data_IF_637923463026
#
_entry.id   IF_637923463026
#
_cell.length_a   1.000
_cell.length_b   1.000
_cell.length_c   1.000
_cell.angle_alpha   90.00
_cell.angle_beta   90.00
_cell.angle_gamma   90.00
#
_symmetry.space_group_name_H-M   'P 1'
#
loop_
_entity.id
_entity.type
_entity.pdbx_description
1 polymer ?
#
# COMPACT_ATOMS: atom_id res chain seq x y z
N UNK A 1 0.96 -27.24 -0.85
CA UNK A 1 0.94 -28.32 -0.39
C UNK A 1 0.75 -28.79 0.91
N UNK A 2 0.17 -30.09 1.61
CA UNK A 2 -0.16 -30.26 2.70
C UNK A 2 1.28 -30.37 3.56
N UNK A 3 1.14 -29.83 4.33
CA UNK A 3 3.42 -29.95 5.44
C UNK A 3 2.43 -30.92 6.84
N UNK A 4 1.42 -31.07 7.09
CA UNK A 4 0.64 -32.39 7.78
C UNK A 4 0.73 -31.48 9.47
N UNK A 5 1.08 -30.66 9.47
CA UNK A 5 0.71 -29.67 10.77
C UNK A 5 -0.78 -29.93 11.77
N UNK A 6 -1.32 -30.97 10.87
CA UNK A 6 -2.46 -31.08 11.66
C UNK A 6 -3.20 -29.95 12.02
N UNK A 7 -3.58 -28.69 12.13
CA UNK A 7 -4.21 -27.77 11.85
C UNK A 7 -6.03 -27.30 11.49
N UNK A 8 -5.56 -28.13 10.67
CA UNK A 8 -7.04 -28.38 9.48
C UNK A 8 -7.58 -28.89 10.53
N UNK A 9 -7.19 -30.19 10.73
CA UNK A 9 -8.35 -31.13 11.79
C UNK A 9 -8.87 -30.72 13.05
N UNK A 10 -7.50 -29.72 13.83
CA UNK A 10 -8.02 -29.14 15.07
C UNK A 10 -8.94 -28.35 14.50
N UNK A 11 -9.21 -27.10 13.72
CA UNK A 11 -10.33 -26.44 13.64
C UNK A 11 -11.34 -26.59 12.31
N UNK A 12 -11.52 -27.67 12.23
CA UNK A 12 -12.62 -28.36 11.27
C UNK A 12 -13.85 -28.23 12.43
N UNK A 13 -14.85 -27.28 12.05
CA UNK A 13 -16.04 -27.41 12.96
C UNK A 13 -16.82 -28.46 12.50
N UNK A 14 -16.53 -29.19 11.55
CA UNK A 14 -17.44 -30.66 10.95
C UNK A 14 -16.80 -31.85 11.34
N UNK A 15 -15.63 -32.02 11.73
CA UNK A 15 -14.48 -33.21 12.01
C UNK A 15 -14.62 -33.68 10.80
N UNK A 16 -14.40 -33.18 9.45
CA UNK A 16 -14.62 -33.73 8.05
C UNK A 16 -13.15 -34.29 7.59
N UNK A 17 -12.08 -33.98 8.53
CA UNK A 17 -10.68 -34.17 8.11
C UNK A 17 -10.14 -35.09 8.93
N UNK A 18 -10.27 -36.35 8.50
CA UNK A 18 -10.23 -37.53 9.36
C UNK A 18 -8.16 -38.07 8.67
N UNK A 19 -7.49 -38.71 9.40
CA UNK A 19 -5.99 -38.55 9.38
C UNK A 19 -5.11 -39.14 10.61
N UNK A 20 -4.65 -40.49 10.45
CA UNK A 20 -4.05 -41.22 11.13
C UNK A 20 -2.89 -40.01 12.62
N UNK A 21 -2.72 -40.15 13.53
CA UNK A 21 -1.88 -38.85 13.94
C UNK A 21 -0.62 -39.85 13.93
N UNK A 22 0.15 -39.08 13.70
CA UNK A 22 1.67 -39.58 13.73
C UNK A 22 2.28 -38.93 15.18
N UNK A 23 2.31 -39.18 16.19
CA UNK A 23 3.07 -38.91 17.50
C UNK A 23 3.92 -39.19 17.79
N UNK A 24 4.57 -40.26 16.72
CA UNK A 24 6.33 -40.62 17.51
C UNK A 24 7.01 -39.51 17.20
N UNK A 25 7.88 -38.97 17.75
CA UNK A 25 9.04 -37.94 17.83
C UNK A 25 8.38 -36.32 17.09
N UNK A 26 7.06 -36.52 17.44
CA UNK A 26 6.22 -35.26 17.19
C UNK A 26 6.09 -33.99 18.36
N UNK A 27 6.61 -32.79 17.67
CA UNK A 27 6.98 -31.58 18.59
C UNK A 27 5.97 -30.46 17.88
N UNK A 28 5.31 -30.26 19.67
CA UNK A 28 4.29 -29.28 19.70
C UNK A 28 5.31 -27.83 19.15
N UNK A 29 5.31 -27.11 18.36
CA UNK A 29 5.68 -25.59 18.35
C UNK A 29 4.72 -24.86 18.72
N UNK A 30 5.56 -24.15 20.37
CA UNK A 30 5.29 -22.34 20.69
C UNK A 30 5.74 -21.32 20.07
N UNK A 31 6.12 -21.04 19.04
CA UNK A 31 6.27 -20.15 18.17
C UNK A 31 4.90 -18.99 18.07
N UNK A 32 3.71 -19.47 17.92
CA UNK A 32 2.38 -18.94 17.94
C UNK A 32 1.19 -19.44 18.65
N UNK A 33 0.28 -18.75 18.34
CA UNK A 33 -0.92 -19.49 19.13
C UNK A 33 -1.72 -20.66 17.71
N UNK A 34 -0.78 -21.22 16.83
CA UNK A 34 -1.58 -21.81 16.26
C UNK A 34 -1.14 -23.36 16.82
N UNK A 35 0.42 -23.14 17.62
CA UNK A 35 0.94 -24.24 17.98
C UNK A 35 0.44 -25.73 17.40
N UNK A 36 1.48 -25.51 16.19
CA UNK A 36 1.29 -26.81 15.28
C UNK A 36 1.91 -27.91 16.14
N UNK A 37 1.61 -29.10 16.34
CA UNK A 37 2.02 -30.26 16.15
C UNK A 37 2.63 -30.96 15.09
N UNK A 38 3.67 -30.83 15.38
CA UNK A 38 4.84 -30.95 13.54
C UNK A 38 5.67 -32.39 13.62
N UNK A 39 5.33 -33.28 12.97
CA UNK A 39 5.70 -34.37 12.43
C UNK A 39 7.19 -34.57 12.22
N UNK A 40 8.18 -35.28 12.76
CA UNK A 40 9.18 -35.91 12.43
C UNK A 40 9.61 -35.59 10.72
N UNK A 41 10.52 -34.85 10.24
CA UNK A 41 10.62 -34.45 8.83
C UNK A 41 9.74 -33.94 8.27
N UNK A 42 8.50 -33.07 8.93
CA UNK A 42 7.78 -31.82 8.55
C UNK A 42 7.90 -30.85 8.88
N UNK A 43 7.13 -29.90 8.02
CA UNK A 43 7.37 -28.37 8.60
C UNK A 43 5.86 -27.90 9.37
N UNK A 44 5.92 -26.90 10.03
CA UNK A 44 4.78 -26.05 10.38
C UNK A 44 3.88 -24.94 9.84
N UNK A 45 2.62 -24.98 10.12
CA UNK A 45 2.01 -24.36 9.30
C UNK A 45 2.27 -22.63 8.57
N UNK A 46 3.33 -22.38 9.19
CA UNK A 46 4.57 -20.96 8.67
C UNK A 46 5.26 -21.56 7.69
N UNK A 47 5.67 -22.71 7.41
CA UNK A 47 6.57 -23.09 6.82
C UNK A 47 8.10 -22.59 7.21
N UNK A 48 8.02 -22.27 8.75
CA UNK A 48 9.36 -21.70 9.38
C UNK A 48 9.87 -22.43 10.52
N UNK A 49 9.55 -23.73 10.45
CA UNK A 49 9.63 -24.56 11.35
C UNK A 49 9.68 -25.83 10.73
N UNK A 50 10.87 -26.81 10.77
CA UNK A 50 10.67 -28.23 10.48
C UNK A 50 11.17 -29.10 11.47
N UNK A 51 10.24 -30.10 11.78
CA UNK A 51 11.24 -31.20 13.03
C UNK A 51 12.10 -32.10 12.08
N UNK A 52 12.89 -32.03 13.00
CA UNK A 52 14.52 -32.49 12.60
C UNK A 52 14.42 -33.68 13.55
N UNK A 53 14.28 -35.08 13.60
CA UNK A 53 14.65 -35.31 14.46
C UNK A 53 14.05 -35.43 16.01
N UNK A 54 13.11 -35.00 15.82
CA UNK A 54 12.39 -34.39 17.15
C UNK A 54 12.64 -33.16 17.92
N UNK A 55 13.38 -32.19 17.11
CA UNK A 55 13.82 -30.56 17.30
C UNK A 55 12.97 -29.91 16.46
N UNK A 56 12.46 -28.65 16.99
CA UNK A 56 12.19 -27.66 15.89
C UNK A 56 13.26 -27.31 15.13
N UNK A 57 13.42 -26.84 14.37
CA UNK A 57 14.83 -26.16 13.24
C UNK A 57 14.22 -25.15 12.25
N UNK A 58 14.97 -24.07 12.76
CA UNK A 58 14.05 -22.70 11.74
C UNK A 58 14.64 -22.65 10.32
N UNK A 59 13.71 -22.56 9.27
CA UNK A 59 14.15 -23.25 7.93
C UNK A 59 14.89 -21.89 7.16
N UNK A 60 14.87 -20.87 7.93
CA UNK A 60 15.17 -19.14 7.60
C UNK A 60 15.99 -18.82 8.52
N UNK A 61 17.27 -18.13 7.92
CA UNK A 61 18.13 -16.93 8.87
C UNK A 61 16.84 -15.72 9.80
N UNK A 62 17.70 -15.48 10.91
CA UNK A 62 16.63 -14.89 11.41
C UNK A 62 17.23 -13.32 10.41
N UNK A 63 16.57 -12.39 9.78
CA UNK A 63 16.28 -11.32 9.21
C UNK A 63 17.16 -10.42 9.84
N UNK A 64 17.77 -10.30 10.21
CA UNK A 64 18.82 -8.98 11.53
C UNK A 64 19.59 -8.03 10.34
N UNK A 65 18.40 -7.34 9.68
CA UNK A 65 18.88 -6.63 8.50
C UNK A 65 18.56 -5.22 9.29
N UNK A 66 19.26 -4.17 9.42
CA UNK A 66 19.14 -2.93 10.06
C UNK A 66 20.02 -2.45 11.05
N UNK A 67 20.56 -1.48 10.34
CA UNK A 67 21.40 -0.54 11.98
C UNK A 67 20.16 0.22 12.65
N UNK A 68 20.03 0.16 13.88
CA UNK A 68 18.85 1.06 14.38
C UNK A 68 19.24 2.62 13.82
N UNK A 69 17.97 2.94 13.26
CA UNK A 69 17.94 4.12 13.09
C UNK A 69 17.87 5.14 13.74
N UNK A 70 18.65 5.81 13.83
CA UNK A 70 19.05 7.10 14.93
C UNK A 70 18.40 8.07 15.09
N UNK A 71 17.94 8.31 13.27
CA UNK A 71 16.99 9.58 13.24
C UNK A 71 15.89 8.86 12.52
N UNK A 72 14.80 9.18 12.94
CA UNK A 72 13.67 8.69 12.35
C UNK A 72 13.10 10.75 11.32
N UNK A 73 13.02 10.41 9.82
CA UNK A 73 12.96 11.52 9.35
C UNK A 73 11.76 11.96 10.23
N UNK A 74 11.35 13.22 10.86
CA UNK A 74 10.31 14.00 11.16
C UNK A 74 8.87 13.74 10.22
N UNK A 75 8.95 14.09 8.88
CA UNK A 75 7.98 13.78 8.54
C UNK A 75 7.32 12.24 8.23
N UNK A 76 7.96 11.47 8.55
CA UNK A 76 7.67 9.76 8.35
C UNK A 76 7.26 9.76 10.08
N UNK A 77 7.36 10.54 11.40
CA UNK A 77 7.53 10.34 12.29
C UNK A 77 5.78 10.51 12.73
N UNK A 78 5.13 11.46 11.92
CA UNK A 78 3.69 11.39 12.29
C UNK A 78 3.08 11.64 10.83
N UNK A 79 3.04 10.12 10.66
CA UNK A 79 1.77 10.01 8.98
C UNK A 79 0.43 9.85 9.29
N UNK A 80 -0.44 10.24 7.87
CA UNK A 80 -1.88 10.92 7.94
C UNK A 80 -2.86 9.70 8.31
N UNK A 81 -2.13 8.05 8.00
CA UNK A 81 -3.00 7.23 7.71
C UNK A 81 -2.58 5.93 9.28
N UNK A 82 -4.15 5.82 9.93
CA UNK A 82 -4.12 4.91 10.69
C UNK A 82 -4.28 3.69 10.30
N UNK A 83 -3.24 2.47 10.53
CA UNK A 83 -3.56 1.13 10.84
C UNK A 83 -3.87 0.44 12.16
N UNK A 84 -4.78 -0.27 11.67
CA UNK A 84 -5.72 -1.15 12.72
C UNK A 84 -4.55 -1.75 12.90
N UNK A 85 -4.26 -2.80 14.15
CA UNK A 85 -3.37 -3.23 15.08
C UNK A 85 -4.05 -4.36 15.27
N UNK A 86 -3.20 -5.35 14.72
CA UNK A 86 -3.04 -7.08 14.78
C UNK A 86 -3.01 -7.15 16.74
N UNK A 87 -4.17 -7.72 17.18
CA UNK A 87 -3.93 -8.61 18.02
C UNK A 87 -3.65 -9.72 17.98
N UNK A 88 -2.70 -10.29 18.81
CA UNK A 88 -2.07 -11.33 19.05
C UNK A 88 -1.97 -11.97 20.52
N UNK A 89 -2.72 -12.95 20.56
CA UNK A 89 -3.07 -14.35 21.94
C UNK A 89 -2.00 -14.76 22.35
N UNK A 90 -0.95 -14.69 21.69
CA UNK A 90 0.32 -15.41 21.75
C UNK A 90 1.89 -14.96 21.59
N UNK A 91 2.52 -14.81 22.59
CA UNK A 91 2.54 -15.58 23.84
C UNK A 91 2.64 -14.51 25.00
N UNK A 92 1.56 -14.13 25.26
CA UNK A 92 1.38 -13.33 26.94
C UNK A 92 2.00 -13.29 27.68
N UNK A 93 2.84 -14.52 28.20
CA UNK A 93 3.36 -14.62 29.47
C UNK A 93 4.88 -15.56 29.04
N UNK A 94 5.06 -15.93 27.65
CA UNK A 94 6.39 -16.60 27.29
C UNK A 94 7.03 -15.64 26.55
N UNK A 95 8.48 -15.71 27.10
CA UNK A 95 9.53 -15.09 25.81
C UNK A 95 9.45 -15.44 24.36
N UNK A 96 9.83 -14.67 23.95
CA UNK A 96 10.26 -14.55 22.18
C UNK A 96 10.28 -16.01 21.93
N UNK A 97 10.23 -17.20 21.13
CA UNK A 97 11.10 -18.03 20.41
C UNK A 97 12.25 -17.83 20.53
N UNK A 98 13.23 -16.76 19.90
CA UNK A 98 14.47 -16.33 19.56
C UNK A 98 14.57 -15.24 20.56
N UNK A 99 15.44 -14.38 21.06
CA UNK A 99 16.25 -13.52 21.38
C UNK A 99 17.49 -14.13 21.84
N UNK A 100 17.80 -13.13 20.50
CA UNK A 100 19.50 -13.51 20.30
C UNK A 100 20.74 -12.58 20.31
N UNK A 101 21.36 -12.66 20.90
CA UNK A 101 22.20 -11.55 21.19
C UNK A 101 23.46 -12.01 20.06
N UNK A 102 24.03 -10.36 19.37
CA UNK A 102 25.60 -10.68 18.17
C UNK A 102 26.09 -9.47 18.47
N UNK A 103 27.35 -9.57 18.40
CA UNK A 103 28.45 -8.51 18.42
C UNK A 103 28.07 -7.59 17.17
N UNK A 104 27.82 -6.28 16.82
CA UNK A 104 28.15 -5.59 16.10
C UNK A 104 28.66 -4.37 16.48
N UNK A 105 29.90 -4.05 15.35
CA UNK A 105 30.57 -2.79 15.91
C UNK A 105 31.16 -2.95 17.30
N UNK A 106 31.38 -3.90 18.11
CA UNK A 106 31.51 -3.98 19.18
C UNK A 106 30.94 -3.69 20.44
N UNK A 107 29.56 -3.73 20.01
CA UNK A 107 28.60 -3.18 20.76
C UNK A 107 26.97 -4.70 20.72
N UNK A 108 27.23 -4.75 21.75
CA UNK A 108 26.18 -6.29 22.06
C UNK A 108 24.47 -5.76 21.35
N UNK A 109 24.07 -6.33 20.27
CA UNK A 109 22.81 -6.51 19.98
C UNK A 109 22.11 -7.30 20.54
N UNK A 110 20.48 -7.20 20.71
CA UNK A 110 19.72 -8.12 20.94
C UNK A 110 18.85 -8.12 20.05
N UNK A 111 18.30 -8.40 19.31
CA UNK A 111 17.39 -9.19 18.87
C UNK A 111 16.10 -10.18 18.74
N UNK A 112 15.12 -9.36 19.07
CA UNK A 112 14.04 -10.88 19.90
C UNK A 112 12.89 -10.92 17.97
N UNK A 113 12.67 -12.26 18.15
CA UNK A 113 11.81 -12.52 16.83
C UNK A 113 10.57 -13.20 17.11
N UNK A 114 9.69 -12.73 17.39
CA UNK A 114 8.15 -13.65 17.42
C UNK A 114 7.78 -14.07 16.03
N UNK A 115 6.85 -15.17 15.23
CA UNK A 115 6.12 -15.08 14.24
C UNK A 115 4.59 -14.75 14.57
N UNK A 116 4.01 -13.68 14.39
CA UNK A 116 2.80 -13.04 14.63
C UNK A 116 1.73 -13.83 13.83
N UNK A 117 0.83 -14.42 14.40
CA UNK A 117 -0.91 -14.12 13.30
C UNK A 117 -1.28 -13.17 13.52
N UNK A 118 -1.44 -12.12 12.32
CA UNK A 118 -1.75 -10.77 11.94
C UNK A 118 -3.29 -10.79 11.78
N UNK A 119 -4.14 -11.38 12.81
CA UNK A 119 -5.53 -11.10 11.98
C UNK A 119 -6.33 -10.22 11.52
N UNK A 120 -6.20 -9.39 11.85
CA UNK A 120 -6.59 -7.81 11.63
C UNK A 120 -5.95 -6.85 10.58
N UNK A 121 -4.75 -7.72 10.07
CA UNK A 121 -4.02 -6.73 9.36
C UNK A 121 -4.68 -6.78 7.75
N UNK A 122 -4.20 -5.70 6.77
CA UNK A 122 -4.67 -5.83 5.59
C UNK A 122 -3.22 -5.09 4.95
N UNK A 123 -3.49 -4.59 3.40
CA UNK A 123 -2.74 -3.96 2.53
C UNK A 123 -3.38 -2.83 1.64
N UNK A 124 -2.76 -2.10 1.87
CA UNK A 124 -2.87 -1.33 0.86
C UNK A 124 -2.44 -1.05 -0.19
N UNK A 125 -3.55 -1.28 -1.63
CA UNK A 125 -2.68 -1.63 -3.20
C UNK A 125 -3.13 0.21 -3.51
N UNK A 126 -1.81 1.18 -4.08
CA UNK A 126 -1.58 1.95 -4.84
C UNK A 126 -1.32 1.72 -6.02
N UNK A 127 -2.30 2.15 -6.73
CA UNK A 127 -2.47 1.71 -8.25
C UNK A 127 -2.19 3.24 -9.20
N UNK A 128 -0.82 3.65 -9.48
CA UNK A 128 -0.68 4.58 -10.50
C UNK A 128 -1.49 4.50 -12.03
N UNK A 129 -2.81 4.99 -11.56
CA UNK A 129 -3.44 5.26 -13.25
C UNK A 129 -4.65 6.29 -13.03
N UNK A 130 -4.95 6.58 -14.32
CA UNK A 130 -5.77 7.53 -14.88
C UNK A 130 -7.26 6.68 -14.86
N UNK A 131 -7.12 5.61 -14.73
CA UNK A 131 -8.41 4.53 -15.33
C UNK A 131 -8.86 4.32 -13.94
N UNK A 132 -10.68 4.70 -14.21
CA UNK A 132 -11.60 4.14 -13.07
C UNK A 132 -11.24 3.27 -12.76
N UNK A 133 -11.67 2.80 -11.68
CA UNK A 133 -11.57 1.83 -10.67
C UNK A 133 -12.33 1.17 -10.18
N UNK A 134 -13.65 2.34 -10.23
CA UNK A 134 -14.87 1.85 -9.23
C UNK A 134 -15.32 3.05 -8.22
N UNK A 135 -16.10 2.96 -7.54
CA UNK A 135 -16.10 3.83 -6.45
C UNK A 135 -15.53 3.88 -4.64
N UNK A 136 -15.24 4.50 -3.79
CA UNK A 136 -14.55 4.88 -2.62
C UNK A 136 -15.74 3.66 -1.49
N UNK A 137 -15.29 2.54 -1.02
CA UNK A 137 -16.34 1.54 -0.62
C UNK A 137 -16.63 0.45 -1.51
N UNK A 138 -16.54 0.43 -2.96
CA UNK A 138 -16.98 -0.57 -3.74
C UNK A 138 -16.38 -1.96 -3.27
N UNK A 139 -17.24 -3.28 -3.54
CA UNK A 139 -16.56 -4.41 -3.09
C UNK A 139 -15.52 -4.90 -4.14
N UNK A 140 -14.14 -5.03 -3.37
CA UNK A 140 -13.23 -5.72 -4.19
C UNK A 140 -13.14 -7.30 -3.96
N UNK A 141 -13.17 -8.57 -5.03
CA UNK A 141 -13.21 -9.60 -4.73
C UNK A 141 -12.01 -9.97 -5.61
N UNK A 142 -10.81 -11.39 -5.02
CA UNK A 142 -10.27 -12.25 -5.40
C UNK A 142 -11.14 -13.71 -5.67
N UNK A 143 -10.69 -14.28 -6.75
CA UNK A 143 -11.30 -15.63 -7.10
C UNK A 143 -12.60 -15.66 -6.70
N UNK A 144 -13.25 -14.54 -7.45
CA UNK A 144 -15.37 -14.43 -6.77
C UNK A 144 -15.44 -14.53 -5.28
N UNK A 145 -14.68 -14.46 -4.47
CA UNK A 145 -14.79 -13.86 -2.76
C UNK A 145 -14.39 -12.73 -2.39
N UNK A 146 -15.19 -11.63 -1.85
CA UNK A 146 -15.16 -10.41 -1.22
C UNK A 146 -13.62 -10.27 -0.49
N UNK A 147 -12.79 -9.82 -1.19
CA UNK A 147 -11.39 -9.68 -0.10
C UNK A 147 -11.28 -8.16 0.06
N UNK A 148 -11.91 -6.89 0.24
CA UNK A 148 -11.39 -5.76 0.42
C UNK A 148 -12.58 -4.70 -0.02
N UNK A 149 -12.05 -3.43 -0.37
CA UNK A 149 -12.73 -2.45 -1.14
C UNK A 149 -11.71 -1.12 -1.44
N UNK A 150 -12.32 -0.51 -2.81
CA UNK A 150 -12.08 0.63 -2.79
C UNK A 150 -11.64 1.32 -2.17
N UNK A 151 -10.59 2.22 -1.61
CA UNK A 151 -10.68 2.68 -0.76
C UNK A 151 -10.24 3.95 -0.82
N UNK A 152 -9.57 4.60 -1.91
CA UNK A 152 -10.14 6.10 -2.03
C UNK A 152 -9.51 5.60 -3.83
N UNK A 153 -10.26 6.60 -4.58
CA UNK A 153 -10.35 6.60 -5.63
C UNK A 153 -9.60 8.34 -6.20
N UNK A 154 -9.00 9.17 -5.15
CA UNK A 154 -8.87 10.15 -5.18
C UNK A 154 -6.95 10.68 -5.96
N UNK A 155 -6.70 12.18 -6.18
CA UNK A 155 -5.67 12.01 -6.47
C UNK A 155 -4.45 11.58 -7.54
N UNK A 156 -5.16 10.77 -8.28
CA UNK A 156 -4.73 10.02 -9.25
C UNK A 156 -3.70 9.06 -9.08
N UNK A 157 -3.22 8.95 -7.57
CA UNK A 157 -3.26 7.96 -7.16
C UNK A 157 -4.15 6.78 -6.28
N UNK A 158 -5.13 6.05 -7.11
CA UNK A 158 -5.93 4.85 -7.01
C UNK A 158 -5.56 4.61 -5.42
N UNK A 159 -6.39 3.83 -4.59
CA UNK A 159 -6.29 2.63 -3.71
C UNK A 159 -7.11 1.76 -3.31
N UNK A 160 -6.70 0.33 -3.13
CA UNK A 160 -7.76 -0.27 -3.03
C UNK A 160 -7.08 -1.06 -1.09
N UNK A 161 -7.80 -1.45 -0.43
CA UNK A 161 -7.77 -1.94 0.74
C UNK A 161 -7.74 -3.74 1.13
N UNK A 162 -7.27 -4.26 0.79
CA UNK A 162 -7.32 -5.82 1.24
C UNK A 162 -7.42 -6.10 2.51
N UNK A 163 -8.30 -6.82 3.11
CA UNK A 163 -7.96 -6.84 4.40
C UNK A 163 -8.78 -6.32 5.72
N UNK A 164 -8.49 -6.32 6.76
CA UNK A 164 -9.09 -6.05 8.09
C UNK A 164 -9.93 -7.29 8.07
N UNK A 165 -10.57 -6.73 9.50
CA UNK A 165 -10.89 -7.82 11.13
C UNK A 165 -11.95 -8.67 9.85
N UNK A 166 -13.28 -7.90 9.58
CA UNK A 166 -14.37 -8.34 8.95
C UNK A 166 -14.21 -8.60 8.07
N UNK A 167 -12.73 -8.89 7.20
CA UNK A 167 -13.16 -9.73 5.64
C UNK A 167 -12.31 -10.82 6.33
N UNK A 168 -11.12 -11.02 6.99
CA UNK A 168 -10.17 -12.28 7.66
C UNK A 168 -10.89 -12.83 8.47
N UNK A 169 -11.86 -12.13 9.30
CA UNK A 169 -12.88 -13.59 9.90
C UNK A 169 -14.30 -13.86 9.93
N UNK A 170 -14.65 -13.37 8.55
CA UNK A 170 -15.39 -13.86 7.52
C UNK A 170 -15.03 -15.11 7.05
N UNK A 171 -16.79 -15.76 7.52
CA UNK A 171 -17.25 -17.09 7.16
C UNK A 171 -16.89 -17.61 5.80
N UNK A 172 -17.57 -16.85 4.97
CA UNK A 172 -17.36 -17.09 3.53
C UNK A 172 -15.92 -15.74 3.22
N UNK A 173 -15.26 -16.01 2.45
CA UNK A 173 -14.18 -15.32 2.15
C UNK A 173 -12.51 -14.77 2.59
N UNK A 174 -12.68 -15.26 3.92
CA UNK A 174 -11.79 -15.17 5.27
C UNK A 174 -10.31 -15.85 4.58
N UNK A 175 -10.54 -17.08 4.10
CA UNK A 175 -9.12 -17.56 3.59
C UNK A 175 -8.75 -17.04 2.31
N UNK A 176 -9.89 -16.41 1.15
CA UNK A 176 -9.26 -15.74 0.41
C UNK A 176 -8.55 -14.29 0.59
N UNK A 177 -9.39 -13.81 1.83
CA UNK A 177 -8.20 -12.86 1.60
C UNK A 177 -7.08 -12.99 2.49
N UNK A 178 -6.90 -13.49 3.38
CA UNK A 178 -5.84 -14.06 4.13
C UNK A 178 -4.61 -14.39 2.54
N UNK A 179 -5.38 -15.23 2.09
CA UNK A 179 -4.08 -15.63 0.63
C UNK A 179 -3.95 -14.59 0.12
N UNK A 180 -4.66 -13.28 -0.40
CA UNK A 180 -4.81 -12.21 -1.25
C UNK A 180 -3.82 -11.82 -0.89
N UNK A 181 -3.58 -10.88 0.58
CA UNK A 181 -3.10 -10.46 1.45
C UNK A 181 -1.67 -10.79 1.21
N UNK A 182 -0.73 -12.10 1.13
CA UNK A 182 0.04 -13.00 1.71
C UNK A 182 1.00 -13.04 0.15
N UNK A 183 0.07 -13.12 -1.09
CA UNK A 183 0.27 -12.88 -2.58
C UNK A 183 0.83 -11.49 -2.43
N UNK A 184 0.03 -10.32 -2.61
CA UNK A 184 0.53 -9.63 -2.73
C UNK A 184 1.97 -8.49 -1.64
N UNK A 185 1.67 -8.95 -0.23
CA UNK A 185 3.05 -8.70 0.14
C UNK A 185 4.09 -9.52 -0.16
N UNK A 186 4.01 -10.54 -0.75
CA UNK A 186 5.17 -11.47 -1.54
C UNK A 186 5.71 -11.15 -2.69
N UNK A 187 4.48 -9.89 -3.13
CA UNK A 187 5.44 -9.16 -3.98
C UNK A 187 4.46 -10.17 -5.57
N UNK A 188 3.85 -11.20 -5.23
CA UNK A 188 3.27 -12.12 -6.22
C UNK A 188 2.19 -11.37 -7.13
N UNK A 189 1.79 -11.75 -8.60
CA UNK A 189 0.82 -10.97 -9.34
C UNK A 189 -0.71 -11.46 -8.95
N UNK A 190 -1.42 -10.63 -8.91
CA UNK A 190 -2.92 -10.53 -8.41
C UNK A 190 -3.78 -10.30 -8.91
N UNK A 191 -5.05 -10.66 -9.14
CA UNK A 191 -6.24 -10.34 -10.43
C UNK A 191 -7.22 -10.02 -9.11
N UNK A 192 -8.06 -9.05 -9.09
CA UNK A 192 -8.73 -8.46 -8.74
C UNK A 192 -9.83 -8.15 -9.64
N UNK A 193 -10.98 -8.24 -8.72
CA UNK A 193 -12.24 -7.33 -9.69
C UNK A 193 -12.79 -6.83 -8.80
N UNK A 194 -13.45 -5.32 -9.07
CA UNK A 194 -13.81 -4.09 -8.63
C UNK A 194 -15.48 -4.53 -8.89
N UNK A 195 -16.78 -4.64 -8.26
CA UNK A 195 -18.40 -4.52 -9.03
C UNK A 195 -18.03 -3.13 -8.56
N UNK A 196 -18.92 -1.87 -9.23
CA UNK A 196 -19.09 -0.86 -9.46
C UNK A 196 -20.71 -0.48 -10.35
N UNK A 197 -21.00 0.41 -10.42
CA UNK A 197 -22.13 0.69 -10.99
C UNK A 197 -21.45 1.46 -12.15
N UNK A 198 -21.86 1.13 -13.30
CA UNK A 198 -21.73 2.05 -14.10
C UNK A 198 -22.71 3.77 -14.30
N UNK A 199 -21.70 4.72 -14.36
CA UNK A 199 -22.05 6.11 -14.14
C UNK A 199 -22.99 6.64 -15.11
N UNK A 200 -23.46 6.53 -15.92
CA UNK A 200 -24.30 6.50 -17.09
C UNK A 200 -25.59 5.62 -16.96
N UNK A 201 -25.48 4.58 -17.07
CA UNK A 201 -26.57 3.51 -16.82
C UNK A 201 -27.39 3.20 -15.74
N UNK A 202 -26.74 3.46 -15.14
CA UNK A 202 -26.70 2.58 -13.44
C UNK A 202 -26.24 1.48 -13.57
N UNK A 203 -26.07 0.50 -14.77
CA UNK A 203 -25.94 -0.88 -14.34
C UNK A 203 -24.94 -1.26 -13.94
N UNK A 204 -24.52 -2.68 -13.14
CA UNK A 204 -23.63 -3.04 -12.82
C UNK A 204 -22.69 -3.62 -13.74
N UNK A 205 -21.17 -2.91 -13.41
CA UNK A 205 -20.14 -2.96 -14.00
C UNK A 205 -18.95 -3.59 -13.14
N UNK A 206 -18.15 -4.54 -14.13
CA UNK A 206 -16.67 -5.01 -13.51
C UNK A 206 -15.96 -4.74 -14.10
N UNK A 207 -14.59 -4.28 -12.76
CA UNK A 207 -13.78 -3.68 -13.25
C UNK A 207 -12.46 -4.67 -12.79
N UNK A 208 -11.62 -5.40 -13.89
CA UNK A 208 -10.40 -6.33 -13.95
C UNK A 208 -9.19 -5.40 -13.60
N UNK A 209 -8.61 -5.80 -12.74
CA UNK A 209 -7.41 -5.13 -12.05
C UNK A 209 -6.40 -6.62 -11.63
N UNK A 210 -5.07 -6.16 -12.67
CA UNK A 210 -3.98 -6.81 -12.27
C UNK A 210 -2.91 -5.77 -11.53
N UNK A 211 -2.63 -6.51 -10.48
CA UNK A 211 -1.80 -5.94 -9.73
C UNK A 211 -0.73 -6.64 -9.09
N UNK A 212 0.87 -6.23 -9.26
CA UNK A 212 1.72 -6.84 -8.75
C UNK A 212 2.97 -5.77 -8.03
N UNK A 213 3.21 -6.22 -6.90
CA UNK A 213 4.24 -4.79 -6.68
C UNK A 213 5.41 -4.71 -7.34
N UNK A 214 5.61 -3.41 -8.11
CA UNK A 214 6.92 -2.36 -8.74
C UNK A 214 6.45 -2.64 -10.32
N UNK A 215 5.37 -3.15 -10.89
CA UNK A 215 4.16 -3.44 -11.81
C UNK A 215 3.14 -2.41 -12.26
N UNK A 216 3.54 -1.85 -13.25
CA UNK A 216 2.31 -1.06 -13.66
C UNK A 216 1.32 -1.99 -13.52
N UNK A 217 -0.22 -1.34 -13.34
CA UNK A 217 -1.29 -2.22 -12.94
C UNK A 217 -1.94 -2.50 -14.46
N UNK A 218 -2.56 -3.38 -14.34
CA UNK A 218 -3.64 -3.72 -15.51
C UNK A 218 -4.58 -3.51 -15.45
N UNK A 219 -5.70 -2.59 -16.25
CA UNK A 219 -6.93 -2.57 -15.78
C UNK A 219 -7.69 -2.81 -17.29
N UNK A 220 -8.53 -3.43 -16.99
CA UNK A 220 -9.87 -4.01 -18.41
C UNK A 220 -8.66 -5.00 -19.69
N UNK A 221 -7.34 -4.97 -19.06
CA UNK A 221 -6.52 -5.82 -20.22
C UNK A 221 -5.67 -4.46 -20.96
N UNK A 222 -5.65 -3.13 -20.19
CA UNK A 222 -4.94 -2.03 -20.77
C UNK A 222 -4.19 -2.12 -19.15
N UNK A 223 -2.65 -1.82 -19.79
CA UNK A 223 -1.54 -1.67 -18.90
C UNK A 223 -1.35 -0.54 -19.14
N UNK A 224 -1.38 0.53 -17.29
CA UNK A 224 -1.00 1.72 -17.41
C UNK A 224 0.41 2.08 -18.00
N UNK A 225 0.89 3.32 -18.42
CA UNK A 225 2.20 3.68 -19.15
C UNK A 225 2.59 4.36 -18.12
N UNK A 226 1.82 5.67 -17.74
CA UNK A 226 2.45 6.83 -16.89
C UNK A 226 1.86 7.10 -15.30
N UNK A 227 2.78 7.92 -14.78
CA UNK A 227 2.30 8.25 -13.53
C UNK A 227 2.08 9.62 -13.30
N UNK A 228 0.67 9.88 -13.15
CA UNK A 228 0.51 11.19 -13.61
C UNK A 228 1.30 12.57 -12.61
N UNK A 229 1.41 13.69 -12.26
CA UNK A 229 2.04 14.91 -11.62
C UNK A 229 1.65 14.95 -10.13
N UNK A 230 0.57 14.90 -10.29
CA UNK A 230 -0.83 15.00 -9.08
C UNK A 230 -2.11 15.63 -9.83
N UNK A 231 -2.82 16.51 -9.02
CA UNK A 231 -3.97 17.05 -9.67
C UNK A 231 -3.60 18.20 -10.94
N UNK A 232 -4.77 18.26 -11.37
CA UNK A 232 -4.68 19.22 -12.48
C UNK A 232 -3.88 21.02 -11.83
N UNK A 233 -4.59 21.57 -10.76
CA UNK A 233 -4.40 22.23 -10.16
C UNK A 233 -2.16 22.52 -9.87
N UNK A 234 -2.13 21.49 -8.97
CA UNK A 234 -0.45 21.23 -8.80
C UNK A 234 0.49 21.19 -10.40
N UNK A 235 -0.41 20.58 -11.44
CA UNK A 235 0.74 20.77 -12.60
C UNK A 235 0.51 22.17 -13.03
N UNK A 236 -0.53 23.02 -13.28
CA UNK A 236 -0.38 24.56 -13.65
C UNK A 236 0.92 24.83 -12.13
N UNK A 237 0.89 24.70 -11.17
CA UNK A 237 1.46 25.29 -9.81
C UNK A 237 3.02 24.68 -10.60
N UNK A 238 3.51 23.65 -10.97
CA UNK A 238 4.50 22.92 -11.42
C UNK A 238 4.75 24.20 -12.76
N UNK A 239 3.91 23.88 -13.47
CA UNK A 239 4.58 24.67 -15.21
C UNK A 239 4.05 25.80 -15.38
N UNK A 240 3.45 26.86 -14.43
CA UNK A 240 3.06 27.91 -14.87
C UNK A 240 3.49 29.02 -15.85
N UNK A 241 5.25 28.90 -15.76
CA UNK A 241 6.25 29.71 -16.49
C UNK A 241 5.99 29.52 -17.61
N UNK A 242 6.24 27.49 -18.18
CA UNK A 242 6.09 27.30 -19.88
C UNK A 242 4.68 27.19 -20.00
N UNK A 243 3.91 27.43 -19.23
CA UNK A 243 2.19 27.59 -20.09
C UNK A 243 2.25 28.99 -20.42
N UNK A 244 2.54 30.24 -19.50
CA UNK A 244 2.66 31.30 -20.27
C UNK A 244 3.27 32.20 -21.33
N UNK A 245 4.70 31.26 -21.32
CA UNK A 245 5.51 31.57 -22.55
C UNK A 245 4.51 30.77 -24.11
N UNK A 246 3.44 29.74 -23.83
CA UNK A 246 3.22 28.79 -24.61
C UNK A 246 1.64 28.91 -25.30
N UNK A 247 0.68 29.66 -24.41
CA UNK A 247 -0.50 29.67 -24.81
C UNK A 247 -1.05 30.41 -23.77
N UNK A 248 -2.48 31.20 -24.33
CA UNK A 248 -3.73 32.10 -24.06
C UNK A 248 -3.91 31.55 -23.08
N UNK A 249 -4.42 30.08 -22.58
CA UNK A 249 -4.90 29.77 -21.88
C UNK A 249 -4.98 27.77 -21.23
N UNK A 250 -4.64 27.46 -20.47
CA UNK A 250 -4.95 26.02 -20.05
C UNK A 250 -5.57 25.50 -19.41
N UNK A 251 -6.10 24.26 -19.87
CA UNK A 251 -6.95 23.51 -19.23
C UNK A 251 -6.31 22.50 -19.12
N UNK A 252 -6.11 21.76 -17.49
CA UNK A 252 -5.45 20.50 -16.89
C UNK A 252 -6.09 20.00 -16.50
N UNK A 253 -6.88 18.23 -16.71
CA UNK A 253 -8.17 17.40 -16.72
C UNK A 253 -7.34 16.74 -16.24
N UNK A 254 -8.16 17.06 -14.54
CA UNK A 254 -8.03 15.91 -13.94
C UNK A 254 -9.07 15.60 -12.84
N UNK A 255 -9.59 14.02 -12.66
CA UNK A 255 -11.41 13.82 -12.56
C UNK A 255 -11.26 14.65 -10.76
N UNK A 256 -10.54 14.84 -10.22
CA UNK A 256 -10.77 15.51 -8.80
C UNK A 256 -10.39 16.90 -8.75
N UNK A 257 -9.09 17.29 -9.39
CA UNK A 257 -9.05 18.94 -9.28
C UNK A 257 -8.67 19.39 -10.98
N UNK A 258 -9.45 19.56 -11.29
CA UNK A 258 -9.18 19.87 -12.98
C UNK A 258 -8.92 21.49 -12.79
N UNK A 259 -7.67 22.30 -13.06
CA UNK A 259 -7.09 23.53 -13.17
C UNK A 259 -7.50 24.55 -14.28
N UNK A 260 -7.73 25.49 -14.23
CA UNK A 260 -7.96 26.42 -15.33
C UNK A 260 -6.65 27.53 -15.33
N UNK A 261 -5.92 27.84 -16.08
CA UNK A 261 -4.78 28.36 -15.93
C UNK A 261 -4.03 30.04 -15.28
N UNK A 262 -5.59 30.41 -16.07
CA UNK A 262 -5.68 32.05 -15.68
C UNK A 262 -6.11 32.28 -14.77
N UNK A 263 -6.74 31.67 -14.35
CA UNK A 263 -7.46 31.94 -12.76
C UNK A 263 -6.63 31.41 -11.67
N UNK A 264 -5.96 30.29 -12.12
CA UNK A 264 -4.99 29.64 -10.99
C UNK A 264 -3.89 30.57 -10.17
N UNK A 265 -3.74 30.69 -9.44
CA UNK A 265 -2.83 31.68 -8.38
C UNK A 265 -1.14 31.46 -8.88
N UNK A 266 -1.16 30.53 -9.30
CA UNK A 266 0.30 30.39 -10.16
C UNK A 266 -0.06 31.43 -11.45
N UNK A 267 -0.75 31.41 -12.32
CA UNK A 267 -0.95 31.74 -13.25
C UNK A 267 -1.20 33.47 -12.88
N UNK A 268 -1.76 33.54 -12.16
CA UNK A 268 -1.28 34.96 -11.75
C UNK A 268 -0.22 35.41 -11.10
N UNK A 269 0.73 34.86 -10.91
CA UNK A 269 1.92 35.18 -10.17
C UNK A 269 2.79 35.17 -11.40
N UNK A 270 2.59 34.77 -12.70
CA UNK A 270 3.35 35.49 -13.81
C UNK A 270 2.85 36.08 -15.09
N UNK A 271 1.83 36.39 -14.39
CA UNK A 271 1.37 37.48 -14.57
C UNK A 271 0.16 37.31 -15.94
N UNK A 272 -0.96 36.61 -15.63
CA UNK A 272 -1.71 35.82 -15.90
C UNK A 272 -3.17 36.61 -15.59
N UNK A 273 -4.43 36.88 -16.45
CA UNK A 273 -5.84 37.71 -16.06
C UNK A 273 -6.64 36.62 -16.52
N UNK A 274 -8.02 36.58 -15.63
CA UNK A 274 -8.48 35.34 -16.28
C UNK A 274 -9.39 35.97 -17.93
N UNK A 275 -8.99 34.42 -18.74
CA UNK A 275 -9.12 34.82 -19.85
C UNK A 275 -10.47 34.46 -20.41
N UNK A 276 -11.56 34.46 -19.55
CA UNK A 276 -13.00 34.53 -20.29
C UNK A 276 -13.26 32.76 -20.07
N UNK A 277 -12.51 32.08 -20.47
CA UNK A 277 -12.88 30.60 -20.83
C UNK A 277 -13.52 29.84 -19.19
N UNK A 278 -14.46 29.39 -19.49
CA UNK A 278 -15.23 28.66 -18.34
C UNK A 278 -14.97 27.32 -18.50
N UNK A 279 -14.53 26.13 -17.79
CA UNK A 279 -14.28 24.85 -17.92
C UNK A 279 -15.46 24.14 -17.65
N UNK A 280 -15.48 23.01 -18.46
CA UNK A 280 -17.44 22.31 -17.81
C UNK A 280 -16.46 21.28 -16.73
N UNK A 281 -16.82 21.90 -15.26
CA UNK A 281 -16.40 21.61 -14.26
C UNK A 281 -17.43 21.90 -13.02
N UNK A 282 -17.24 21.77 -11.88
CA UNK A 282 -18.23 22.64 -10.81
C UNK A 282 -16.84 23.79 -10.53
N UNK A 283 -16.74 24.42 -10.35
CA UNK A 283 -15.84 25.50 -9.44
C UNK A 283 -15.83 24.86 -8.06
N UNK A 284 -14.45 24.64 -7.35
CA UNK A 284 -14.12 24.39 -6.02
C UNK A 284 -13.93 26.14 -5.29
N UNK A 285 -12.77 26.73 -5.59
CA UNK A 285 -11.89 28.33 -5.37
C UNK A 285 -11.71 28.39 -6.58
N UNK A 286 -10.45 29.65 -6.65
CA UNK A 286 -10.59 29.91 -7.95
C UNK A 286 -9.09 29.11 -8.27
N UNK A 287 -9.76 29.08 -9.96
CA UNK A 287 -8.43 28.13 -10.91
C UNK A 287 -8.80 26.74 -10.39
N UNK A 288 -9.61 26.25 -9.47
CA UNK A 288 -9.44 24.96 -9.09
C UNK A 288 -10.91 24.29 -9.29
N UNK A 289 -11.69 23.46 -10.51
CA UNK A 289 -12.86 22.93 -10.45
C UNK A 289 -12.28 21.16 -10.13
N UNK A 290 -13.81 20.82 -9.91
CA UNK A 290 -13.78 19.37 -9.59
C UNK A 290 -15.08 18.83 -10.85
N UNK A 291 -13.91 17.71 -11.63
CA UNK A 291 -14.50 17.01 -12.64
C UNK A 291 -15.34 16.24 -12.06
N UNK A 292 -16.75 15.42 -12.52
CA UNK A 292 -17.50 14.20 -12.82
C UNK A 292 -16.21 12.89 -12.40
N UNK A 293 -16.31 12.16 -11.67
CA UNK A 293 -16.19 10.66 -11.31
C UNK A 293 -16.74 9.83 -12.81
N UNK A 294 -15.77 9.60 -13.61
CA UNK A 294 -16.33 8.46 -15.02
C UNK A 294 -14.84 7.61 -15.49
N UNK A 295 -15.00 7.45 -16.82
CA UNK A 295 -14.04 6.46 -17.05
C UNK A 295 -13.52 7.11 -18.95
N UNK A 296 -14.14 8.34 -18.46
CA UNK A 296 -13.22 9.57 -20.03
C UNK A 296 -11.56 9.62 -19.44
N UNK A 297 -11.59 10.95 -19.83
CA UNK A 297 -9.95 11.85 -19.31
C UNK A 297 -10.12 12.16 -18.68
N UNK A 298 -8.45 11.67 -17.29
CA UNK A 298 -8.23 11.84 -16.21
C UNK A 298 -9.18 10.77 -15.41
N UNK A 299 -9.74 9.95 -15.69
CA UNK A 299 -11.14 9.59 -14.63
C UNK A 299 -12.08 10.07 -14.26
N UNK A 300 -12.09 11.44 -15.57
CA UNK A 300 -13.63 12.31 -15.39
C UNK A 300 -14.70 11.91 -16.41
N UNK A 301 -15.74 11.88 -16.43
CA UNK A 301 -16.64 11.88 -17.68
C UNK A 301 -16.21 12.79 -18.92
N UNK A 302 -15.44 13.57 -18.73
CA UNK A 302 -15.15 14.11 -20.03
C UNK A 302 -14.36 13.51 -21.05
N UNK A 303 -15.05 12.58 -22.11
CA UNK A 303 -15.19 11.58 -23.29
C UNK A 303 -13.90 12.19 -24.07
N UNK A 304 -14.33 13.57 -24.67
CA UNK A 304 -12.63 14.47 -25.42
C UNK A 304 -12.20 15.77 -24.75
N UNK A 305 -10.94 16.20 -25.26
CA UNK A 305 -10.45 16.98 -24.59
C UNK A 305 -11.80 18.54 -24.71
N UNK A 306 -12.62 18.55 -26.06
CA UNK A 306 -13.25 19.72 -26.18
C UNK A 306 -14.33 19.70 -25.27
N UNK A 307 -14.76 18.47 -24.89
CA UNK A 307 -15.81 18.77 -23.74
C UNK A 307 -15.29 19.32 -22.53
N UNK A 308 -14.51 19.75 -22.38
CA UNK A 308 -13.08 20.48 -21.28
C UNK A 308 -13.63 21.93 -21.08
N UNK A 309 -14.32 22.27 -22.23
CA UNK A 309 -14.97 23.70 -22.09
C UNK A 309 -15.70 23.89 -22.51
N UNK A 310 -16.50 24.97 -21.20
CA UNK A 310 -17.87 24.55 -21.03
C UNK A 310 -18.48 26.00 -22.40
N UNK A 311 -17.76 27.17 -22.28
CA UNK A 311 -18.17 28.42 -22.62
C UNK A 311 -16.90 29.44 -22.76
N UNK A 312 -17.00 30.35 -23.71
CA UNK A 312 -16.04 31.44 -23.70
C UNK A 312 -17.18 33.05 -23.56
N UNK A 313 -16.36 33.34 -22.93
CA UNK A 313 -17.22 35.09 -22.22
C UNK A 313 -15.91 35.90 -23.29
N UNK A 314 -17.05 36.20 -24.37
CA UNK A 314 -16.12 37.21 -25.20
C UNK A 314 -16.36 38.68 -25.03
N UNK A 315 -16.94 38.62 -23.80
CA UNK A 315 -16.53 40.38 -22.99
C UNK A 315 -15.24 40.04 -22.64
N UNK A 316 -14.22 39.47 -22.68
CA UNK A 316 -12.91 39.18 -21.99
C UNK A 316 -12.34 38.54 -22.99
N UNK A 317 -13.04 37.38 -23.23
CA UNK A 317 -11.86 36.81 -24.75
C UNK A 317 -11.95 37.40 -26.23
N UNK A 318 -10.92 37.21 -27.29
CA UNK A 318 -10.91 37.56 -28.00
C UNK A 318 -10.69 36.16 -29.33
N UNK A 319 -11.23 36.42 -30.54
CA UNK A 319 -10.60 35.64 -31.44
C UNK A 319 -9.54 35.53 -31.80
N UNK A 320 -9.53 33.99 -32.59
CA UNK A 320 -7.45 33.60 -32.37
C UNK A 320 -7.28 33.81 -30.89
N UNK A 321 -7.46 33.63 -29.85
CA UNK A 321 -7.19 32.91 -28.58
C UNK A 321 -6.75 31.53 -28.70
N UNK A 322 -5.91 31.63 -28.22
CA UNK A 322 -5.60 29.24 -28.18
C UNK A 322 -5.91 29.48 -26.64
N UNK A 323 -6.33 27.98 -26.71
CA UNK A 323 -6.58 27.22 -25.38
C UNK A 323 -6.07 25.46 -25.78
N UNK A 324 -5.40 25.70 -24.78
CA UNK A 324 -4.54 23.90 -24.63
C UNK A 324 -5.43 23.05 -23.38
N UNK A 325 -5.87 21.84 -24.28
CA UNK A 325 -6.67 20.87 -23.33
C UNK A 325 -5.81 19.83 -22.90
N UNK A 326 -5.21 20.10 -21.81
CA UNK A 326 -4.20 18.37 -21.54
C UNK A 326 -4.79 17.12 -20.22
N UNK A 327 -4.33 16.97 -20.14
CA UNK A 327 -4.45 15.63 -19.00
C UNK A 327 -2.74 15.78 -18.08
N UNK A 328 -3.06 15.41 -16.91
CA UNK A 328 -2.11 15.63 -16.14
C UNK A 328 -0.33 14.48 -16.45
N UNK A 329 -1.23 13.97 -17.23
CA UNK A 329 0.28 12.72 -17.93
C UNK A 329 0.94 13.38 -19.16
N UNK A 330 -0.28 14.30 -19.98
CA UNK A 330 0.37 14.87 -21.43
C UNK A 330 -0.35 13.42 -22.46
N UNK A 331 -0.78 12.63 -21.45
CA UNK A 331 -1.08 11.52 -22.61
C UNK A 331 -2.23 12.30 -23.90
N UNK A 332 -3.04 12.72 -23.34
CA UNK A 332 -3.86 13.83 -24.04
C UNK A 332 -3.58 14.93 -24.31
N UNK A 333 -3.79 15.84 -25.59
CA UNK A 333 -3.38 17.48 -25.69
C UNK A 333 -4.29 17.29 -27.04
N UNK A 334 -5.12 18.75 -27.11
CA UNK A 334 -5.47 19.13 -28.05
C UNK A 334 -5.79 20.84 -28.23
N UNK A 335 -5.33 21.54 -28.89
CA UNK A 335 -5.26 22.72 -28.87
C UNK A 335 -6.42 23.36 -30.06
N UNK A 336 -7.05 24.68 -29.07
CA UNK A 336 -8.44 24.65 -29.44
C UNK A 336 -8.24 26.66 -29.92
N UNK A 337 -8.76 26.89 -31.16
CA UNK A 337 -9.08 28.60 -31.33
C UNK A 337 -10.06 29.09 -30.69
N UNK A 338 -10.26 30.24 -30.20
CA UNK A 338 -11.56 31.12 -29.95
C UNK A 338 -11.81 31.51 -31.05
N UNK A 339 -13.09 30.88 -31.63
CA UNK A 339 -13.83 31.59 -32.53
C UNK A 339 -14.76 33.21 -32.31
N UNK A 340 -14.90 33.89 -33.77
CA UNK A 340 -15.40 35.41 -33.47
C UNK A 340 -17.05 35.47 -32.85
N UNK A 341 -17.63 33.82 -32.78
CA UNK A 341 -18.95 33.87 -32.31
C UNK A 341 -18.62 33.13 -30.71
N UNK A 342 -17.48 32.85 -30.05
CA UNK A 342 -17.54 32.38 -28.97
C UNK A 342 -17.36 30.94 -29.10
N UNK A 343 -17.62 30.19 -29.84
CA UNK A 343 -17.33 28.87 -30.16
C UNK A 343 -15.72 28.68 -30.27
N UNK A 344 -15.44 27.32 -30.05
CA UNK A 344 -13.90 26.98 -29.63
C UNK A 344 -14.11 26.20 -30.93
N UNK A 345 -12.46 26.21 -31.97
CA UNK A 345 -12.11 24.72 -33.14
C UNK A 345 -11.22 24.15 -33.08
N UNK A 346 -10.66 23.18 -32.99
CA UNK A 346 -9.71 22.28 -32.70
C UNK A 346 -8.90 22.82 -33.74
N UNK A 347 -7.65 22.85 -33.62
CA UNK A 347 -6.63 23.39 -34.52
C UNK A 347 -5.24 22.66 -34.43
N UNK A 348 -4.12 22.24 -35.17
CA UNK A 348 -3.32 21.71 -35.13
C UNK A 348 -2.51 22.24 -33.85
N UNK A 349 -1.27 21.33 -33.62
CA UNK A 349 -1.23 21.44 -32.26
C UNK A 349 0.16 22.19 -32.63
N UNK A 350 0.39 23.48 -32.16
CA UNK A 350 1.56 24.25 -32.47
C UNK A 350 2.99 23.91 -31.72
N UNK A 351 4.07 24.35 -31.96
CA UNK A 351 5.36 23.53 -31.32
C UNK A 351 4.92 24.45 -30.23
N UNK A 352 4.83 25.58 -29.88
CA UNK A 352 4.58 25.94 -27.87
C UNK A 352 4.06 25.44 -27.35
N UNK A 353 2.45 25.01 -27.81
CA UNK A 353 1.32 24.03 -27.43
C UNK A 353 2.20 22.66 -26.65
N UNK A 354 2.70 21.95 -28.12
CA UNK A 354 3.34 21.01 -27.68
C UNK A 354 4.35 20.87 -26.84
N UNK A 355 5.16 21.82 -26.40
CA UNK A 355 6.12 22.32 -25.15
C UNK A 355 5.54 22.29 -24.00
N UNK A 356 4.39 22.77 -23.65
CA UNK A 356 3.76 21.79 -22.20
C UNK A 356 3.23 20.93 -22.47
N UNK A 357 2.96 20.14 -23.41
CA UNK A 357 2.60 18.88 -23.44
C UNK A 357 3.97 18.14 -22.98
N UNK A 358 5.02 18.26 -23.73
CA UNK A 358 6.25 17.34 -23.32
C UNK A 358 6.54 17.75 -21.91
N UNK A 359 6.34 19.21 -21.33
CA UNK A 359 6.62 19.24 -19.99
C UNK A 359 6.09 18.52 -19.31
N UNK A 360 4.85 18.62 -19.08
CA UNK A 360 4.24 17.71 -18.35
C UNK A 360 4.56 16.29 -18.56
N UNK A 361 4.95 15.48 -19.89
CA UNK A 361 5.26 14.15 -19.93
C UNK A 361 6.82 14.21 -19.21
N UNK A 362 7.83 15.07 -19.22
CA UNK A 362 9.02 14.83 -18.96
C UNK A 362 8.97 15.10 -17.18
N UNK A 363 7.78 15.37 -16.72
CA UNK A 363 7.99 15.25 -15.42
C UNK A 363 7.21 13.92 -14.73
N UNK A 364 6.57 13.64 -15.70
CA UNK A 364 5.84 12.02 -14.97
C UNK A 364 6.92 10.82 -15.32
N UNK A 365 6.45 10.12 -13.63
CA UNK A 365 7.03 8.56 -13.84
C UNK A 365 6.71 7.55 -14.71
N UNK A 366 6.71 6.42 -14.62
CA UNK A 366 6.44 5.32 -14.99
C UNK A 366 5.37 4.78 -14.04
N UNK A 367 4.06 4.60 -14.48
CA UNK A 367 3.21 3.73 -13.75
C UNK A 367 3.84 2.49 -12.71
N UNK A 368 3.25 2.27 -11.63
CA UNK A 368 3.57 1.55 -10.39
C UNK A 368 2.72 1.24 -9.56
N UNK A 369 2.50 -0.14 -9.46
CA UNK A 369 1.80 -0.99 -8.20
C UNK A 369 2.49 -0.48 -7.43
N UNK A 370 1.96 -0.14 -5.86
CA UNK A 370 2.73 -0.21 -4.81
C UNK A 370 2.17 -0.60 -3.52
N UNK A 371 2.40 -1.58 -3.00
CA UNK A 371 2.07 -2.50 -2.00
C UNK A 371 2.27 -1.95 -0.42
N UNK A 372 1.24 -1.31 0.47
CA UNK A 372 1.95 -1.59 1.47
C UNK A 372 1.49 -2.56 2.64
N UNK A 373 1.83 -3.06 3.44
CA UNK A 373 1.27 -4.14 4.42
C UNK A 373 0.89 -2.71 5.86
N UNK A 374 -0.31 -3.18 6.16
CA UNK A 374 -0.62 -2.30 7.33
C UNK A 374 -0.93 -3.65 8.28
N UNK A 375 -0.67 -3.36 9.73
CA UNK A 375 -0.82 -4.19 10.88
C UNK A 375 -0.59 -3.47 12.04
N UNK A 376 -0.51 -4.18 13.77
CA UNK A 376 -0.18 -4.02 14.56
C UNK A 376 0.68 -4.92 15.15
N UNK A 377 1.49 -4.64 16.36
CA UNK A 377 1.69 -5.66 17.20
C UNK A 377 0.84 -5.53 18.61
N UNK A 378 0.12 -6.70 18.83
CA UNK A 378 -0.90 -6.41 20.13
C UNK A 378 0.42 -6.74 21.21
N UNK A 379 -0.65 -6.28 22.79
CA UNK A 379 0.46 -6.76 23.98
C UNK A 379 0.93 -7.60 24.02
N UNK A 380 0.45 -9.01 23.53
CA UNK A 380 1.01 -10.42 23.92
C UNK A 380 2.16 -10.55 23.17
N UNK A 381 2.29 -10.35 21.86
CA UNK A 381 3.91 -10.35 20.90
C UNK A 381 4.60 -9.34 21.77
N UNK A 382 4.55 -8.17 22.30
CA UNK A 382 4.99 -7.08 22.79
C UNK A 382 5.53 -8.26 24.25
N UNK A 383 4.94 -8.66 24.77
CA UNK A 383 5.16 -9.02 26.08
C UNK A 383 5.88 -10.41 25.96
N UNK A 384 6.24 -10.84 24.93
CA UNK A 384 7.52 -11.65 24.13
C UNK A 384 8.34 -11.63 24.06
N UNK A 385 8.80 -10.06 23.98
CA UNK A 385 9.93 -9.11 23.62
C UNK A 385 10.40 -9.01 25.04
N UNK A 386 9.48 -8.06 25.84
CA UNK A 386 9.79 -7.86 27.35
C UNK A 386 8.78 -7.90 28.26
N UNK A 387 8.92 -7.78 29.26
CA UNK A 387 7.73 -7.60 30.30
C UNK A 387 6.71 -6.53 30.49
N UNK A 388 7.39 -5.82 30.00
CA UNK A 388 6.77 -3.88 30.06
C UNK A 388 6.58 -3.63 28.88
N UNK A 389 5.42 -4.44 28.13
CA UNK A 389 4.96 -3.81 26.72
C UNK A 389 4.91 -2.28 25.91
N UNK A 390 4.54 -1.68 26.88
CA UNK A 390 4.92 -0.24 26.79
C UNK A 390 6.31 0.58 26.63
N UNK A 391 6.92 -0.38 27.37
CA UNK A 391 8.53 0.36 27.12
C UNK A 391 9.11 -0.58 26.04
N UNK A 392 8.43 -1.31 25.26
CA UNK A 392 9.08 -1.46 24.42
C UNK A 392 8.25 -1.03 22.99
N UNK A 393 7.28 -0.05 22.84
CA UNK A 393 6.48 0.74 22.09
C UNK A 393 7.09 2.43 22.55
N UNK A 394 7.61 2.53 23.88
CA UNK A 394 8.37 3.78 24.19
C UNK A 394 9.96 3.69 23.50
N UNK A 395 10.37 2.44 23.30
CA UNK A 395 11.82 2.51 22.98
C UNK A 395 11.74 2.56 21.31
N UNK A 396 10.53 1.50 20.49
CA UNK A 396 10.62 2.26 19.11
C UNK A 396 10.20 3.38 18.86
N UNK A 397 9.14 4.40 19.15
CA UNK A 397 9.52 5.65 19.23
C UNK A 397 10.24 6.50 19.27
N UNK A 398 11.07 6.35 20.14
CA UNK A 398 12.09 6.84 21.11
C UNK A 398 13.59 6.79 20.00
N UNK A 399 13.22 5.69 18.95
CA UNK A 399 14.78 5.21 18.10
C UNK A 399 15.75 4.54 18.89
N UNK A 400 15.00 4.24 20.24
CA UNK A 400 16.21 2.73 20.74
C UNK A 400 16.02 1.25 20.44
N UNK A 401 14.73 1.58 20.00
CA UNK A 401 14.53 -0.11 19.57
C UNK A 401 13.83 -0.05 17.72
N UNK A 402 14.36 -0.96 17.07
CA UNK A 402 14.03 -0.90 15.32
C UNK A 402 13.31 -2.06 15.43
N UNK A 403 12.11 -1.67 14.96
CA UNK A 403 11.40 -2.69 14.26
C UNK A 403 11.51 -3.06 13.09
N UNK A 404 10.97 -4.50 12.34
CA UNK A 404 11.31 -4.79 10.96
C UNK A 404 9.94 -6.26 11.31
N UNK A 405 8.99 -6.04 10.30
CA UNK A 405 8.30 -6.90 9.69
C UNK A 405 8.62 -7.59 8.39
N UNK A 406 8.72 -9.09 8.64
CA UNK A 406 9.39 -9.54 7.61
C UNK A 406 10.38 -9.07 6.69
N UNK A 407 11.21 -8.47 7.54
CA UNK A 407 12.92 -8.12 7.22
C UNK A 407 12.70 -6.56 6.44
N UNK A 408 11.51 -6.00 6.68
CA UNK A 408 11.37 -4.57 6.06
C UNK A 408 11.03 -4.01 7.51
N UNK A 409 11.91 -2.53 7.43
CA UNK A 409 11.49 -1.49 8.42
C UNK A 409 10.07 -1.12 8.55
N UNK A 410 9.83 -1.13 9.69
CA UNK A 410 8.32 -0.28 9.85
C UNK A 410 8.53 0.75 10.52
N UNK A 411 7.48 1.06 9.27
CA UNK A 411 7.09 2.75 9.60
C UNK A 411 6.11 2.69 10.91
N UNK A 412 6.08 3.29 12.40
CA UNK A 412 5.10 3.07 13.01
C UNK A 412 4.34 4.37 14.07
N UNK A 413 3.22 4.36 13.71
CA UNK A 413 2.24 5.05 14.20
C UNK A 413 2.74 5.26 15.96
N UNK A 414 2.24 6.84 16.28
CA UNK A 414 1.83 6.85 18.06
C UNK A 414 0.27 6.47 18.19
N UNK A 415 0.35 5.86 19.27
CA UNK A 415 -1.21 4.42 19.80
C UNK A 415 -1.30 3.52 20.82
N UNK A 416 -2.10 3.26 21.09
CA UNK A 416 -2.37 2.17 22.10
C UNK A 416 -2.24 1.14 21.98
N UNK A 417 -1.36 0.82 20.81
CA UNK A 417 -0.48 -0.24 20.25
C UNK A 417 1.03 -0.26 19.42
N UNK A 418 1.69 -0.93 19.03
CA UNK A 418 2.01 -0.38 17.65
C UNK A 418 1.32 -1.07 16.42
N UNK A 419 1.21 0.23 16.03
CA UNK A 419 1.07 0.50 14.75
C UNK A 419 1.74 0.54 13.80
N UNK A 420 1.97 -0.18 12.62
CA UNK A 420 2.86 0.03 11.74
C UNK A 420 2.37 0.00 9.90
N UNK A 421 3.32 0.73 9.17
CA UNK A 421 2.79 0.16 7.61
C UNK A 421 4.73 -0.48 6.98
N UNK A 422 4.13 -1.03 6.48
CA UNK A 422 5.51 -1.23 5.54
C UNK A 422 5.12 -1.60 4.25
N UNK A 423 6.87 -0.93 3.57
CA UNK A 423 7.00 -1.14 2.15
C UNK A 423 6.92 -2.74 2.00
N UNK A 424 6.42 -3.26 0.86
CA UNK A 424 6.53 -4.57 0.83
C UNK A 424 7.35 -4.97 -0.15
N UNK A 425 8.07 -3.84 -0.62
CA UNK A 425 9.28 -4.07 -1.76
C UNK A 425 10.84 -3.98 -0.66
N UNK A 426 10.67 -3.78 0.18
CA UNK A 426 11.42 -4.43 1.10
C UNK A 426 11.55 -5.53 2.06
N UNK A 427 10.81 -6.31 2.13
CA UNK A 427 10.06 -7.53 2.32
C UNK A 427 11.02 -8.71 1.89
N UNK A 428 11.51 -9.69 2.75
CA UNK A 428 12.12 -10.65 2.75
C UNK A 428 11.26 -11.46 1.83
N UNK A 429 11.89 -11.99 0.68
CA UNK A 429 11.05 -12.82 -0.62
C UNK A 429 10.23 -14.05 0.68
N UNK A 430 8.99 -14.21 0.24
CA UNK A 430 8.47 -15.21 1.22
C UNK A 430 8.02 -15.13 2.22
N UNK A 431 8.43 -13.76 2.72
CA UNK A 431 8.18 -13.85 4.58
C UNK A 431 7.08 -13.91 5.00
N UNK A 432 5.98 -13.36 4.36
CA UNK A 432 4.88 -13.50 4.46
C UNK A 432 4.20 -15.12 4.38
N UNK A 433 3.22 -15.59 4.86
CA UNK A 433 2.91 -17.16 5.28
C UNK A 433 0.91 -16.67 5.53
N UNK A 434 -0.32 -17.64 5.06
CA UNK A 434 -1.04 -17.51 5.93
C UNK A 434 -1.16 -19.17 6.21
N UNK A 435 -2.12 -19.34 7.42
CA UNK A 435 -2.36 -20.08 8.51
C UNK A 435 -3.80 -20.88 7.98
N UNK A 436 -4.71 -21.11 8.58
CA UNK A 436 -5.99 -21.91 7.98
C UNK A 436 -6.88 -21.50 9.29
N UNK A 437 -6.25 -20.64 10.02
CA UNK A 437 -7.44 -19.57 10.89
C UNK A 437 -8.30 -18.61 10.58
N UNK A 438 -8.07 -17.98 9.01
CA UNK A 438 -7.42 -17.73 8.42
C UNK A 438 -6.57 -16.85 9.30
N UNK A 439 -5.45 -16.49 8.96
CA UNK A 439 -4.33 -15.60 9.23
C UNK A 439 -3.09 -15.67 8.42
N UNK A 440 -2.74 -13.96 8.26
CA UNK A 440 -1.30 -14.06 7.78
C UNK A 440 -0.20 -14.17 8.65
N UNK A 441 0.79 -14.59 8.56
CA UNK A 441 1.65 -14.65 9.91
C UNK A 441 3.11 -14.06 8.87
N UNK A 442 4.12 -13.21 9.74
CA UNK A 442 5.22 -12.86 9.49
C UNK A 442 6.23 -12.41 10.72
N UNK A 443 7.43 -12.89 10.62
CA UNK A 443 8.50 -12.58 11.68
C UNK A 443 8.14 -10.77 11.99
N UNK A 444 8.25 -10.76 13.03
CA UNK A 444 8.00 -9.66 14.16
C UNK A 444 9.68 -8.92 14.45
N UNK A 445 10.11 -8.69 14.55
CA UNK A 445 11.53 -8.38 14.98
C UNK A 445 11.71 -7.14 15.95
N UNK A 446 12.39 -7.09 16.99
CA UNK A 446 13.06 -6.35 17.25
C UNK A 446 14.25 -5.92 17.81
N UNK A 447 14.79 -4.84 17.38
CA UNK A 447 16.52 -5.28 17.34
C UNK A 447 16.53 -4.08 18.13
N UNK A 448 18.08 -3.61 19.38
CA UNK A 448 18.33 -2.72 20.35
C UNK A 448 19.34 -3.30 20.87
N UNK A 449 20.14 -2.35 21.52
CA UNK A 449 21.08 -2.58 22.13
C UNK A 449 20.83 -3.52 23.56
N UNK A 450 22.32 -4.29 23.85
CA UNK A 450 21.62 -4.97 25.09
C UNK A 450 21.35 -3.98 26.35
N UNK A 451 21.86 -2.88 26.86
CA UNK A 451 21.66 -2.05 27.56
C UNK A 451 20.36 -1.76 27.47
N UNK A 452 19.81 -1.06 26.56
CA UNK A 452 18.10 -1.00 26.39
C UNK A 452 17.20 -1.87 26.89
N UNK A 453 18.00 -3.16 26.18
CA UNK A 453 16.68 -4.45 26.42
C UNK A 453 17.04 -4.62 27.40
N UNK A 454 17.64 -4.50 28.52
CA UNK A 454 17.61 -4.86 29.72
C UNK A 454 17.08 -3.43 30.32
N UNK A 455 17.55 -2.61 30.37
CA UNK A 455 16.35 -1.32 30.86
C UNK A 455 14.68 -1.22 30.60
N UNK A 456 14.69 -1.95 29.47
CA UNK A 456 13.24 -1.90 29.23
C UNK A 456 12.35 -2.83 29.44
N UNK A 457 13.07 -3.74 30.55
CA UNK A 457 12.98 -5.12 31.47
C UNK A 457 12.55 -6.63 30.37
N UNK A 458 13.62 -6.51 29.50
CA UNK A 458 13.68 -7.45 28.72
C UNK A 458 14.05 -9.14 29.38
N UNK A 459 13.14 -10.02 28.64
CA UNK A 459 14.00 -11.76 29.28
C UNK A 459 14.87 -11.60 29.50
N UNK A 460 16.37 -11.09 29.57
CA UNK A 460 17.72 -11.30 30.50
C UNK A 460 17.91 -12.90 30.58
N UNK A 461 17.28 -13.42 30.88
CA UNK A 461 17.67 -15.31 31.18
C UNK A 461 17.12 -15.96 29.64
N UNK A 462 16.79 -15.48 28.99
CA UNK A 462 16.40 -16.19 27.47
C UNK A 462 17.36 -15.78 26.26
N UNK A 463 18.26 -14.67 26.60
CA UNK A 463 19.21 -14.64 25.67
C UNK A 463 20.40 -15.92 25.32
N UNK A 464 20.12 -16.29 23.94
CA UNK A 464 20.84 -17.22 23.34
C UNK A 464 22.15 -16.26 22.49
N UNK A 465 23.36 -16.94 22.69
CA UNK A 465 24.62 -15.93 21.33
C UNK A 465 24.12 -16.39 20.39
N UNK A 466 24.28 -15.86 19.02
CA UNK A 466 24.22 -16.14 17.77
C UNK A 466 25.36 -17.16 17.29
N UNK A 467 26.30 -17.14 17.78
CA UNK A 467 27.55 -18.18 17.43
C UNK A 467 27.20 -19.99 18.19
N UNK A 468 25.98 -19.56 19.03
CA UNK A 468 25.91 -21.15 19.53
C UNK A 468 25.11 -21.45 19.05
N UNK A 469 24.40 -21.53 17.64
CA UNK A 469 23.22 -21.37 17.20
C UNK A 469 23.68 -21.59 15.75
N UNK A 470 24.43 -22.92 14.84
CA UNK A 470 24.43 -22.73 13.56
C UNK A 470 23.26 -22.34 12.23
N UNK A 471 21.71 -22.69 12.96
CA UNK A 471 20.56 -22.45 12.03
C UNK A 471 20.49 -20.93 12.03
N UNK A 472 21.19 -19.75 13.04
CA UNK A 472 21.05 -18.59 12.68
C UNK A 472 21.93 -18.27 11.64
N UNK A 473 23.15 -18.67 11.50
CA UNK A 473 24.34 -18.32 10.49
C UNK A 473 24.15 -18.83 9.16
N UNK A 474 22.72 -19.26 8.53
CA UNK A 474 22.46 -19.65 7.75
C UNK A 474 21.96 -18.64 6.36
N UNK A 475 23.04 -18.29 5.76
CA UNK A 475 22.45 -16.94 4.65
C UNK A 475 21.82 -18.05 3.66
#
# INVERSE_FOLDING_TARGET
MCVECNVCRRVCPFGAIDGAEKTEGMVQCHSCSIQCKVPVGSTGACKRYTNEGGRLVRNRALVVEGKPQTEIDPRIAKPVITAVGAGTNYPCIRPAPHIVCEKRDGVDVITTVTEAPLSYSGVLVKLDTNTYIGEEGDTVYCEGKPVGLVHTEEYGSKMIYVGGANRLTAKDGGFATARTIVALANGEKVELTVKTADHETGKPKMIKIVCQQGVAPIINGTQETTMRIGCGSATIGLLADVMKECVDECIVIDHHVTGLFSEHLAGKEVGMTWSGVVPNATKSTVGRYFGGHGDGIGGTVLQTPRDAIKSVDMSIAHAGMTVLVTNTTGEVGALFEVQADGDVKEIPMSEKAQRVVDAIKSNCQGSNTSVMYCGGTGGSARGGVCHHPIAITEAVHAGKAHLTIGGAPAYVYPGGGINFIVDTAKVVNHAFTWVPTPATVAPVEYTMTKEDYEKIGGHMNHIKNVEDFPEYQKH
#
